data_IF_078483161420
#
_entry.id   IF_078483161420
#
_cell.length_a   1.000
_cell.length_b   1.000
_cell.length_c   1.000
_cell.angle_alpha   90.00
_cell.angle_beta   90.00
_cell.angle_gamma   90.00
#
_symmetry.space_group_name_H-M   'P 1'
#
loop_
_entity.id
_entity.type
_entity.pdbx_description
1 polymer ?
#
# COMPACT_ATOMS: atom_id res chain seq x y z
N UNK A 1 15.40 10.94 -4.86
CA UNK A 1 16.34 12.07 -5.47
C UNK A 1 17.53 12.80 -4.65
N UNK A 2 18.56 12.54 -4.64
CA UNK A 2 19.33 13.50 -3.76
C UNK A 2 19.31 14.63 -4.69
N UNK A 3 19.60 16.00 -4.47
CA UNK A 3 20.09 17.37 -4.88
C UNK A 3 20.56 18.04 -4.13
N UNK A 4 22.34 18.07 -4.02
CA UNK A 4 23.08 19.26 -3.86
C UNK A 4 23.17 20.49 -4.21
N UNK A 5 22.68 21.24 -3.03
CA UNK A 5 22.50 22.64 -3.14
C UNK A 5 23.76 23.38 -2.50
N UNK A 6 24.30 22.37 -2.08
CA UNK A 6 25.91 22.99 -1.16
C UNK A 6 27.25 23.58 -2.00
N UNK A 7 28.17 23.96 -1.49
CA UNK A 7 29.66 24.63 -2.53
C UNK A 7 30.04 23.20 -1.91
N UNK A 8 29.45 21.90 -1.39
CA UNK A 8 30.58 20.80 -1.20
C UNK A 8 30.10 19.85 -1.50
N UNK A 9 31.02 18.70 -2.00
CA UNK A 9 30.71 17.30 -2.82
C UNK A 9 30.14 16.55 -1.34
N UNK A 10 29.19 15.92 -1.26
CA UNK A 10 28.35 15.27 -0.23
C UNK A 10 28.26 13.82 -0.55
N UNK A 11 29.13 12.82 0.36
CA UNK A 11 29.24 11.41 0.40
C UNK A 11 29.10 11.08 1.62
N UNK A 12 29.08 9.45 1.81
CA UNK A 12 28.72 8.43 2.64
C UNK A 12 27.62 8.96 3.54
N UNK A 13 26.45 9.00 2.36
CA UNK A 13 25.11 8.52 2.62
C UNK A 13 24.81 7.74 3.65
N UNK A 14 24.11 7.78 4.74
CA UNK A 14 23.36 6.67 5.81
C UNK A 14 21.74 7.12 5.92
N UNK A 15 20.89 6.03 6.08
CA UNK A 15 19.40 6.39 6.22
C UNK A 15 19.11 5.21 7.03
N UNK A 16 18.14 6.08 7.96
CA UNK A 16 17.23 4.98 8.88
C UNK A 16 15.97 5.57 9.24
N UNK A 17 15.13 4.11 9.33
CA UNK A 17 13.86 4.45 9.49
C UNK A 17 13.48 3.91 11.09
N UNK A 18 12.52 4.77 11.78
CA UNK A 18 12.33 4.91 13.07
C UNK A 18 11.10 3.54 13.19
N UNK A 19 10.77 2.87 14.40
CA UNK A 19 10.25 1.84 14.15
C UNK A 19 8.55 2.33 13.45
N UNK A 20 7.84 1.52 12.90
CA UNK A 20 7.02 1.60 12.00
C UNK A 20 6.02 0.51 12.06
N UNK A 21 4.81 0.38 10.84
CA UNK A 21 3.43 -0.24 11.20
C UNK A 21 4.09 -1.77 10.97
N UNK A 22 5.12 -1.67 9.38
CA UNK A 22 5.52 -3.02 8.90
C UNK A 22 6.83 -3.48 9.45
N UNK A 23 7.50 -3.08 10.41
CA UNK A 23 8.72 -2.93 10.74
C UNK A 23 9.39 -2.86 9.55
N UNK A 24 9.41 -1.34 8.75
CA UNK A 24 10.24 -1.57 7.45
C UNK A 24 11.89 -1.14 8.17
N UNK A 25 12.72 -1.39 7.36
CA UNK A 25 14.31 -1.03 7.64
C UNK A 25 14.92 -0.90 6.52
N UNK A 26 15.99 -0.03 5.94
CA UNK A 26 17.09 -0.56 4.79
C UNK A 26 17.58 -2.10 4.82
N UNK A 27 17.61 -2.98 4.22
CA UNK A 27 18.42 -4.05 3.58
C UNK A 27 19.60 -4.23 3.97
N UNK A 28 20.58 -2.91 3.95
CA UNK A 28 21.49 -2.90 4.12
C UNK A 28 22.26 -0.98 3.32
N UNK A 29 22.98 -0.89 3.84
CA UNK A 29 24.28 0.38 3.40
C UNK A 29 23.13 1.06 2.03
N UNK A 30 22.84 2.30 2.33
CA UNK A 30 22.14 3.42 0.81
C UNK A 30 23.23 3.39 0.11
N UNK A 31 23.39 3.14 -1.06
CA UNK A 31 24.63 3.00 -1.82
C UNK A 31 24.60 4.44 -2.93
N UNK A 32 24.57 5.47 -2.29
CA UNK A 32 24.23 7.12 -3.06
C UNK A 32 25.58 7.60 -3.37
N UNK A 33 25.73 7.27 -4.63
CA UNK A 33 27.52 8.34 -5.21
C UNK A 33 27.31 9.50 -4.67
N UNK A 34 28.58 9.71 -5.06
CA UNK A 34 29.30 10.89 -4.48
C UNK A 34 28.62 11.98 -5.66
N UNK A 35 27.56 13.14 -4.52
CA UNK A 35 26.57 14.06 -5.58
C UNK A 35 27.61 15.79 -5.45
N UNK A 36 28.37 16.26 -6.46
CA UNK A 36 28.78 17.12 -6.53
C UNK A 36 28.28 18.74 -6.31
N UNK A 37 28.92 19.79 -6.25
CA UNK A 37 27.54 20.57 -5.71
C UNK A 37 26.93 21.04 -7.13
N UNK A 38 25.55 21.49 -6.83
CA UNK A 38 25.11 21.60 -8.05
C UNK A 38 24.12 20.30 -8.38
N UNK A 39 24.61 19.37 -8.16
CA UNK A 39 24.50 17.94 -8.62
C UNK A 39 23.03 17.27 -7.85
N UNK A 40 23.51 16.17 -9.43
CA UNK A 40 22.04 14.94 -8.51
C UNK A 40 22.35 13.99 -8.28
N UNK A 41 21.94 12.88 -7.50
CA UNK A 41 21.94 11.43 -7.34
C UNK A 41 20.83 10.68 -7.53
N UNK A 42 20.34 9.00 -7.62
CA UNK A 42 19.32 8.43 -7.79
C UNK A 42 19.89 6.83 -6.99
N UNK A 43 19.23 6.52 -6.62
CA UNK A 43 19.51 4.91 -5.72
C UNK A 43 18.32 4.42 -5.92
N UNK A 44 18.59 3.12 -5.33
CA UNK A 44 17.53 2.21 -5.03
C UNK A 44 17.48 1.65 -4.00
N UNK A 45 17.02 1.75 -2.75
CA UNK A 45 16.72 1.25 -1.57
C UNK A 45 16.52 -0.09 -1.34
N UNK A 46 17.16 -1.14 -1.39
CA UNK A 46 16.15 -2.32 -0.81
C UNK A 46 15.88 -1.76 0.61
N UNK A 47 14.43 -2.84 0.87
CA UNK A 47 13.90 -2.63 2.25
C UNK A 47 13.59 -4.22 2.28
N UNK A 48 13.46 -4.25 4.08
CA UNK A 48 13.08 -5.65 4.93
C UNK A 48 11.58 -5.11 5.52
N UNK A 49 10.95 -6.30 5.78
CA UNK A 49 9.74 -5.99 6.83
C UNK A 49 10.19 -6.87 8.09
N UNK A 50 9.56 -6.61 9.04
CA UNK A 50 9.24 -7.16 10.49
C UNK A 50 10.42 -6.76 11.51
N UNK A 51 11.57 -5.70 11.73
CA UNK A 51 12.61 -5.45 11.97
C UNK A 51 12.24 -4.43 13.26
N UNK A 52 12.11 -3.59 12.76
CA UNK A 52 11.55 -2.40 13.40
C UNK A 52 10.03 -2.25 14.42
N UNK A 53 8.77 -3.05 14.44
CA UNK A 53 7.85 -2.96 14.35
C UNK A 53 7.25 -1.58 15.97
N UNK A 54 6.42 -1.20 15.61
CA UNK A 54 5.93 0.49 16.24
C UNK A 54 4.76 -0.73 17.51
N UNK A 55 4.43 0.35 18.44
CA UNK A 55 3.40 -0.39 18.75
C UNK A 55 2.52 0.65 19.06
N UNK A 56 0.78 0.46 18.86
CA UNK A 56 -0.82 1.43 18.56
C UNK A 56 -0.55 0.68 17.17
N UNK A 57 -1.93 1.57 16.68
CA UNK A 57 -2.92 1.03 15.99
C UNK A 57 -2.24 1.13 14.36
N UNK A 58 -1.96 0.74 13.40
CA UNK A 58 -1.73 0.87 12.30
C UNK A 58 -1.43 2.34 11.75
N UNK A 59 -0.26 2.75 11.22
CA UNK A 59 -0.49 3.79 10.15
C UNK A 59 0.70 3.75 9.63
N UNK A 60 0.38 4.55 8.47
CA UNK A 60 0.86 4.75 7.21
C UNK A 60 2.42 5.62 8.08
N UNK A 61 2.89 5.77 8.43
CA UNK A 61 3.91 7.37 9.00
C UNK A 61 4.94 6.38 9.19
N UNK A 62 6.26 7.14 7.67
CA UNK A 62 7.66 6.83 8.01
C UNK A 62 8.43 7.75 8.27
N UNK A 63 9.33 8.13 9.50
CA UNK A 63 9.76 8.61 10.10
C UNK A 63 11.43 8.26 9.48
N UNK A 64 12.03 9.28 8.81
CA UNK A 64 13.23 8.54 8.00
C UNK A 64 14.18 9.66 9.14
N UNK A 65 15.38 9.10 9.03
CA UNK A 65 16.62 10.00 9.15
C UNK A 65 17.69 9.69 8.06
N UNK A 66 18.16 10.70 7.63
CA UNK A 66 19.46 10.95 6.28
C UNK A 66 20.43 11.76 6.93
N UNK A 67 22.13 11.05 6.45
CA UNK A 67 23.04 11.66 7.13
C UNK A 67 23.71 11.02 6.23
N UNK A 68 25.43 12.32 5.78
CA UNK A 68 25.91 12.15 5.32
C UNK A 68 26.99 12.65 5.90
N UNK A 69 28.51 13.02 5.43
CA UNK A 69 29.69 12.64 6.18
C UNK A 69 29.80 14.27 6.40
N UNK A 70 29.53 15.39 5.60
CA UNK A 70 29.43 16.87 5.42
C UNK A 70 28.54 17.65 6.15
N UNK A 71 27.46 16.78 6.79
CA UNK A 71 25.68 18.06 7.20
C UNK A 71 25.68 16.90 8.42
N UNK A 72 24.85 17.76 8.98
CA UNK A 72 24.00 16.80 10.63
C UNK A 72 22.90 15.96 9.54
N UNK A 73 22.36 15.32 10.57
CA UNK A 73 20.98 14.27 9.96
C UNK A 73 19.85 14.93 10.38
N UNK A 74 19.68 14.60 9.16
CA UNK A 74 18.04 15.47 8.99
C UNK A 74 17.05 14.63 9.10
N UNK A 75 15.70 14.76 9.20
CA UNK A 75 14.82 14.11 9.53
C UNK A 75 13.57 14.42 9.02
N UNK A 76 12.54 14.09 8.51
CA UNK A 76 11.37 13.73 7.60
C UNK A 76 10.63 12.94 7.79
N UNK A 77 9.26 13.42 7.25
CA UNK A 77 8.05 12.15 8.03
C UNK A 77 8.07 11.93 6.02
N UNK A 78 7.55 10.64 5.32
CA UNK A 78 7.00 10.14 4.56
C UNK A 78 5.96 8.76 5.10
N UNK A 79 5.06 8.65 4.01
CA UNK A 79 3.99 7.42 3.76
C UNK A 79 4.23 6.97 2.81
N UNK A 80 4.08 5.45 3.34
CA UNK A 80 3.57 4.57 2.48
C UNK A 80 2.48 4.19 1.80
N UNK A 81 1.96 3.24 1.25
CA UNK A 81 0.43 2.92 0.85
C UNK A 81 0.35 1.31 1.05
N UNK A 82 -0.56 0.70 1.35
CA UNK A 82 -0.66 -0.75 1.74
C UNK A 82 -0.60 -1.50 0.53
N UNK A 83 -0.93 -0.89 -0.55
CA UNK A 83 -0.83 -1.80 -1.37
C UNK A 83 0.87 -2.64 -2.46
N UNK A 84 1.79 -1.86 -1.51
CA UNK A 84 2.95 -2.05 -1.65
C UNK A 84 2.99 -3.33 -0.96
N UNK A 85 2.17 -4.00 0.01
CA UNK A 85 3.03 -5.02 0.58
C UNK A 85 1.75 -6.22 -0.33
N UNK A 86 0.80 -5.86 -1.01
CA UNK A 86 0.15 -7.08 -1.61
C UNK A 86 0.94 -7.88 -2.30
N UNK A 87 0.90 -9.03 -2.08
CA UNK A 87 1.43 -10.66 -2.97
C UNK A 87 1.10 -10.98 -3.64
N UNK A 88 2.02 -11.42 -5.01
CA UNK A 88 1.45 -11.91 -6.08
C UNK A 88 0.65 -13.03 -6.08
N UNK A 89 0.69 -13.96 -5.24
CA UNK A 89 0.15 -14.97 -4.38
C UNK A 89 -1.57 -14.43 -3.85
N UNK A 90 -1.96 -13.63 -3.78
CA UNK A 90 -3.24 -13.34 -3.96
C UNK A 90 -4.43 -13.00 -4.74
N UNK A 91 -4.46 -14.17 -5.59
CA UNK A 91 -5.33 -14.65 -6.04
C UNK A 91 -6.08 -15.40 -5.28
N UNK A 92 -7.41 -15.56 -5.24
CA UNK A 92 -8.19 -16.70 -4.84
C UNK A 92 -8.64 -17.36 -6.24
N UNK A 93 -9.50 -18.65 -6.10
CA UNK A 93 -11.00 -19.23 -6.60
C UNK A 93 -11.94 -19.17 -6.27
N UNK A 94 -13.08 -18.66 -6.87
CA UNK A 94 -14.14 -18.60 -6.24
C UNK A 94 -14.85 -19.24 -4.92
N UNK A 95 -14.61 -20.95 -5.37
CA UNK A 95 -14.74 -21.86 -4.03
C UNK A 95 -13.93 -21.06 -3.02
N UNK A 96 -12.43 -21.04 -3.02
CA UNK A 96 -11.67 -20.86 -1.70
C UNK A 96 -11.91 -19.12 -1.08
N UNK A 97 -12.70 -18.28 -1.69
CA UNK A 97 -13.05 -17.07 -1.20
C UNK A 97 -14.61 -17.20 -0.59
N UNK A 98 -15.07 -18.11 -0.96
CA UNK A 98 -16.77 -18.46 -0.72
C UNK A 98 -16.59 -18.95 0.94
N UNK A 99 -15.25 -20.03 0.96
CA UNK A 99 -15.21 -19.99 2.25
C UNK A 99 -14.45 -19.83 3.20
N UNK A 100 -13.42 -18.82 2.59
CA UNK A 100 -12.61 -17.90 3.66
C UNK A 100 -13.31 -16.97 3.67
N UNK A 101 -14.48 -16.30 2.97
CA UNK A 101 -15.70 -15.42 3.04
C UNK A 101 -16.26 -15.49 4.82
N UNK A 102 -17.00 -16.63 4.80
CA UNK A 102 -17.58 -17.67 5.82
C UNK A 102 -16.91 -17.90 6.91
N UNK A 103 -16.06 -18.26 6.77
CA UNK A 103 -14.84 -18.37 8.09
C UNK A 103 -13.96 -17.34 8.74
N UNK A 104 -14.30 -16.02 8.41
CA UNK A 104 -13.94 -14.46 8.84
C UNK A 104 -15.37 -14.25 9.69
N UNK A 105 -15.46 -13.67 10.56
CA UNK A 105 -16.58 -13.24 11.27
C UNK A 105 -16.94 -11.82 10.74
N UNK A 106 -18.55 -11.79 11.09
CA UNK A 106 -18.91 -10.96 10.02
C UNK A 106 -18.28 -9.21 10.69
N UNK A 107 -18.26 -9.47 12.31
CA UNK A 107 -17.69 -8.08 13.19
C UNK A 107 -16.67 -7.79 12.34
N UNK A 108 -16.04 -8.29 11.41
CA UNK A 108 -14.46 -7.99 10.51
C UNK A 108 -14.40 -7.74 9.60
N UNK A 109 -15.76 -7.96 8.69
CA UNK A 109 -16.31 -7.20 7.84
C UNK A 109 -16.69 -5.51 7.97
N UNK A 110 -15.50 -4.41 7.34
CA UNK A 110 -16.02 -3.08 7.25
C UNK A 110 -16.03 -2.51 6.17
N UNK A 111 -16.73 -1.82 6.10
CA UNK A 111 -17.45 -0.98 4.34
C UNK A 111 -16.81 0.67 4.71
N UNK A 112 -16.44 1.17 3.44
CA UNK A 112 -16.12 2.54 3.37
C UNK A 112 -16.62 3.31 2.22
N UNK A 113 -17.16 4.06 2.25
CA UNK A 113 -17.91 5.01 1.00
C UNK A 113 -16.70 5.54 0.21
N UNK A 114 -15.95 5.05 -0.65
CA UNK A 114 -14.81 5.89 -1.32
C UNK A 114 -15.77 6.65 -2.88
N UNK A 115 -16.15 8.15 -1.71
CA UNK A 115 -17.15 9.07 -2.22
C UNK A 115 -15.97 9.69 -3.52
N UNK A 116 -15.10 10.01 -3.70
CA UNK A 116 -14.18 10.25 -5.22
C UNK A 116 -13.90 9.60 -5.64
N UNK A 117 -14.03 8.39 -5.86
CA UNK A 117 -14.05 6.91 -6.62
C UNK A 117 -14.62 7.07 -7.67
N UNK A 118 -14.65 7.05 -9.03
CA UNK A 118 -15.36 6.36 -10.41
C UNK A 118 -15.09 5.26 -10.88
N UNK A 119 -15.89 4.23 -11.21
CA UNK A 119 -15.43 2.97 -11.62
C UNK A 119 -16.20 3.47 -13.48
N UNK A 120 -15.47 3.72 -14.25
CA UNK A 120 -15.24 4.00 -15.66
C UNK A 120 -15.79 3.17 -16.50
N UNK A 121 -15.08 2.16 -16.29
CA UNK A 121 -14.53 0.92 -17.07
C UNK A 121 -14.87 -0.59 -15.93
N UNK A 122 -15.43 -1.28 -16.08
CA UNK A 122 -15.36 -2.53 -14.92
C UNK A 122 -13.42 -3.22 -15.83
N UNK A 123 -13.56 -3.33 -16.59
CA UNK A 123 -12.63 -4.00 -17.80
C UNK A 123 -11.22 -3.63 -17.12
N UNK A 124 -11.02 -2.08 -17.58
CA UNK A 124 -10.16 -1.42 -17.30
C UNK A 124 -9.43 -1.46 -15.66
N UNK A 125 -10.57 -1.23 -14.53
CA UNK A 125 -10.48 -1.28 -13.49
C UNK A 125 -9.94 -2.78 -13.10
N UNK A 126 -10.81 -3.92 -13.71
CA UNK A 126 -9.83 -4.90 -12.95
C UNK A 126 -8.20 -5.04 -13.30
N UNK A 127 -7.92 -4.53 -14.71
CA UNK A 127 -6.47 -4.65 -15.27
C UNK A 127 -5.14 -3.90 -14.35
N UNK A 128 -6.29 -2.64 -14.18
CA UNK A 128 -5.25 -1.41 -13.00
C UNK A 128 -5.12 -2.18 -11.57
N UNK A 129 -6.30 -2.75 -10.84
CA UNK A 129 -5.86 -3.52 -9.57
C UNK A 129 -5.31 -4.76 -9.95
N UNK A 130 -5.06 -5.45 -11.10
CA UNK A 130 -3.98 -6.64 -10.96
C UNK A 130 -2.85 -6.03 -11.29
N UNK A 131 -2.63 -4.98 -11.68
CA UNK A 131 -1.16 -4.33 -11.95
C UNK A 131 -0.78 -4.38 -10.02
N UNK A 132 -1.51 -4.12 -9.20
CA UNK A 132 -1.22 -3.71 -8.02
C UNK A 132 -1.38 -5.18 -7.27
N UNK A 133 -1.48 -6.32 -7.54
CA UNK A 133 -2.45 -7.41 -7.16
C UNK A 133 -3.18 -7.57 -6.01
N UNK A 134 -4.23 -6.93 -6.84
CA UNK A 134 -5.86 -7.16 -6.16
C UNK A 134 -6.52 -7.92 -7.63
N UNK A 135 -6.52 -9.17 -7.05
CA UNK A 135 -7.49 -9.77 -8.11
C UNK A 135 -8.79 -10.52 -8.17
N UNK A 136 -9.25 -10.21 -9.17
CA UNK A 136 -10.84 -10.49 -9.67
C UNK A 136 -11.25 -11.82 -9.29
N UNK A 137 -12.12 -12.22 -8.85
CA UNK A 137 -12.92 -13.47 -8.17
C UNK A 137 -14.13 -13.50 -9.06
N UNK A 138 -15.10 -13.03 -9.15
CA UNK A 138 -16.36 -12.83 -9.74
C UNK A 138 -17.09 -11.36 -9.59
N UNK A 139 -18.11 -11.12 -11.13
CA UNK A 139 -18.63 -10.13 -10.80
C UNK A 139 -20.08 -10.63 -10.92
N UNK A 140 -21.50 -9.36 -10.52
CA UNK A 140 -22.14 -9.84 -10.70
C UNK A 140 -22.89 -8.27 -10.70
N UNK A 141 -24.09 -8.17 -11.39
CA UNK A 141 -25.12 -7.02 -11.23
C UNK A 141 -26.16 -7.41 -10.69
N UNK A 142 -26.70 -5.96 -9.96
CA UNK A 142 -27.23 -5.50 -9.15
C UNK A 142 -28.16 -4.37 -9.03
N UNK A 143 -29.57 -4.60 -10.17
CA UNK A 143 -30.43 -3.70 -10.45
C UNK A 143 -28.97 -2.01 -11.08
N UNK A 144 -29.01 -1.21 -11.44
CA UNK A 144 -27.97 -0.24 -11.79
C UNK A 144 -26.79 -0.32 -11.44
N UNK A 145 -26.29 -1.77 -10.74
CA UNK A 145 -24.55 -1.46 -9.65
C UNK A 145 -24.42 -2.60 -10.10
N UNK A 146 -23.04 -2.00 -10.49
CA UNK A 146 -21.81 -3.56 -10.49
C UNK A 146 -21.40 -3.80 -9.57
N UNK A 147 -21.10 -5.15 -8.96
CA UNK A 147 -20.47 -5.18 -7.90
C UNK A 147 -19.76 -6.56 -8.51
N UNK A 148 -18.31 -6.33 -7.93
CA UNK A 148 -16.73 -6.69 -7.94
C UNK A 148 -16.44 -7.45 -6.82
N UNK A 149 -16.16 -8.80 -6.93
CA UNK A 149 -15.44 -9.60 -5.89
C UNK A 149 -14.31 -9.78 -6.44
N UNK A 150 -13.22 -9.63 -5.21
CA UNK A 150 -11.96 -9.27 -5.41
C UNK A 150 -10.88 -9.80 -4.21
N UNK A 151 -9.81 -10.36 -4.38
CA UNK A 151 -8.78 -11.22 -3.22
C UNK A 151 -7.80 -10.30 -3.36
N UNK A 152 -6.82 -9.35 -2.52
CA UNK A 152 -5.56 -9.88 -2.19
C UNK A 152 -4.96 -10.11 -0.71
N UNK A 153 -3.66 -10.33 -0.57
CA UNK A 153 -3.18 -11.10 0.11
C UNK A 153 -2.19 -9.84 0.60
N UNK A 154 -2.17 -9.18 1.88
CA UNK A 154 -1.31 -8.29 2.58
C UNK A 154 0.05 -9.28 3.37
N UNK A 155 0.71 -8.33 3.98
CA UNK A 155 1.66 -8.43 4.88
C UNK A 155 1.53 -9.76 5.92
N UNK A 156 2.08 -10.52 6.00
CA UNK A 156 1.77 -12.02 6.84
C UNK A 156 0.58 -13.09 6.51
N UNK A 157 0.86 -12.83 4.58
CA UNK A 157 -0.20 -13.57 4.33
C UNK A 157 -1.74 -13.37 4.50
N UNK A 158 -1.95 -12.34 5.35
CA UNK A 158 -3.39 -11.79 5.59
C UNK A 158 -4.16 -11.87 4.22
N UNK A 159 -5.35 -12.75 4.34
CA UNK A 159 -6.53 -12.21 3.15
C UNK A 159 -7.33 -11.11 3.55
N UNK A 160 -7.57 -10.33 2.27
CA UNK A 160 -8.36 -9.47 2.32
C UNK A 160 -9.09 -9.97 0.82
N UNK A 161 -10.69 -9.88 1.51
CA UNK A 161 -11.54 -10.19 0.41
C UNK A 161 -12.19 -8.99 0.59
N UNK A 162 -13.01 -8.48 -0.68
CA UNK A 162 -13.36 -7.05 -1.17
C UNK A 162 -14.12 -7.44 -2.14
N UNK A 163 -15.75 -6.39 -1.47
CA UNK A 163 -16.80 -6.19 -2.62
C UNK A 163 -16.82 -4.46 -2.99
N UNK A 164 -16.74 -4.24 -4.35
CA UNK A 164 -16.44 -3.22 -4.82
C UNK A 164 -17.71 -2.89 -5.56
N UNK A 165 -19.09 -2.23 -4.73
CA UNK A 165 -20.19 -1.59 -5.32
C UNK A 165 -20.41 -0.21 -5.90
N UNK A 166 -20.72 -0.21 -7.82
CA UNK A 166 -20.64 1.37 -8.03
C UNK A 166 -21.17 0.86 -9.26
N UNK A 167 -21.94 2.25 -9.33
CA UNK A 167 -22.81 2.67 -10.36
C UNK A 167 -21.92 3.42 -11.70
N UNK A 168 -21.70 2.05 -12.73
CA UNK A 168 -20.29 2.57 -13.95
C UNK A 168 -20.68 4.21 -14.20
N UNK A 169 -19.45 4.87 -14.41
CA UNK A 169 -19.33 6.64 -14.87
C UNK A 169 -19.87 7.31 -13.54
N UNK A 170 -20.36 6.78 -12.61
CA UNK A 170 -20.71 7.54 -11.40
C UNK A 170 -20.39 7.69 -10.57
N UNK A 171 -19.60 9.00 -9.30
CA UNK A 171 -18.87 9.19 -8.14
C UNK A 171 -19.82 8.65 -7.10
N UNK A 172 -18.54 7.81 -6.14
CA UNK A 172 -19.36 6.69 -5.16
C UNK A 172 -19.00 5.76 -5.01
N UNK A 173 -18.04 4.59 -4.85
CA UNK A 173 -17.71 3.37 -5.07
C UNK A 173 -17.72 2.48 -3.63
N UNK A 174 -18.75 2.06 -2.97
CA UNK A 174 -18.85 1.67 -1.75
C UNK A 174 -18.21 0.21 -1.61
N UNK A 175 -16.77 0.59 -0.91
CA UNK A 175 -16.02 -0.75 -1.18
C UNK A 175 -16.18 -1.33 0.46
N UNK A 176 -16.22 -2.49 0.33
CA UNK A 176 -16.51 -3.82 1.60
C UNK A 176 -15.16 -4.54 1.81
N UNK A 177 -14.41 -4.59 2.92
CA UNK A 177 -13.39 -5.49 3.04
C UNK A 177 -13.58 -6.56 4.32
N UNK A 178 -13.49 -7.89 4.15
CA UNK A 178 -13.13 -8.98 5.35
C UNK A 178 -11.73 -9.30 5.28
N UNK A 179 -11.66 -9.27 6.35
CA UNK A 179 -10.10 -9.82 6.74
C UNK A 179 -10.20 -10.45 8.15
N UNK A 180 -8.98 -11.34 8.38
CA UNK A 180 -9.11 -11.26 10.01
C UNK A 180 -8.09 -10.42 10.49
N UNK A 181 -7.65 -9.25 10.10
CA UNK A 181 -6.55 -8.55 10.63
C UNK A 181 -7.54 -6.92 10.13
N UNK A 182 -8.68 -6.50 10.92
CA UNK A 182 -9.50 -5.24 10.53
C UNK A 182 -9.01 -3.89 10.90
N UNK A 183 -7.81 -4.12 12.46
CA UNK A 183 -7.26 -2.74 12.35
C UNK A 183 -6.82 -2.54 10.93
N UNK A 184 -6.25 -3.26 9.71
CA UNK A 184 -5.61 -2.61 8.51
C UNK A 184 -6.37 -2.16 7.59
N UNK A 185 -8.45 -2.36 7.99
CA UNK A 185 -9.07 -1.39 7.00
C UNK A 185 -9.20 -0.20 6.42
N UNK A 186 -8.56 0.31 7.66
CA UNK A 186 -8.80 1.91 7.55
C UNK A 186 -6.97 2.30 6.17
N UNK A 187 -6.20 1.26 6.27
CA UNK A 187 -4.94 1.52 4.87
C UNK A 187 -5.56 0.55 4.04
N UNK A 188 -6.03 -0.01 4.23
CA UNK A 188 -6.59 -0.63 2.91
C UNK A 188 -7.66 0.51 2.45
N UNK A 189 -8.41 1.25 2.79
CA UNK A 189 -9.19 2.03 1.93
C UNK A 189 -8.64 3.07 1.55
N UNK A 190 -7.40 3.52 2.08
CA UNK A 190 -6.45 4.51 1.53
C UNK A 190 -5.89 4.55 0.60
N UNK A 191 -5.54 2.56 0.44
CA UNK A 191 -4.56 2.21 -0.96
C UNK A 191 -5.65 1.92 -2.13
N UNK A 192 -7.22 1.37 -1.71
CA UNK A 192 -8.29 1.40 -2.37
C UNK A 192 -8.26 2.43 -3.34
N UNK A 193 -8.59 3.63 -2.46
CA UNK A 193 -9.30 4.97 -3.08
C UNK A 193 -8.21 5.82 -4.01
N UNK A 194 -6.89 4.89 -4.00
CA UNK A 194 -6.14 5.81 -4.88
C UNK A 194 -5.37 5.10 -5.92
N UNK A 195 -5.55 3.46 -6.23
CA UNK A 195 -5.75 2.32 -6.82
C UNK A 195 -7.49 2.53 -8.05
N UNK A 196 -8.55 3.49 -7.21
CA UNK A 196 -9.23 3.39 -8.14
C UNK A 196 -9.92 4.95 -8.65
N UNK A 197 -8.59 5.84 -8.92
CA UNK A 197 -9.02 7.24 -9.34
C UNK A 197 -8.55 7.30 -10.62
#
# INVERSE_FOLDING_TARGET
MFENNSQTALDGFMIQFNKNTFGLAAAGPVQVAQVPPGGSARTLLPMVMYQNLSQGPPNTLLQVAVKNNQQPVWYFNDKFSLHVFFSEDGRMERTSFLETWKSIPDTNEIAKDLTSAIIQSIDSTIENLAASNVFFVAKRRNANKEVLYLSCKGPKAVPFLIELTAAVGVPGVKCAVKTPSPELAPLFFEAMESLLK
#
